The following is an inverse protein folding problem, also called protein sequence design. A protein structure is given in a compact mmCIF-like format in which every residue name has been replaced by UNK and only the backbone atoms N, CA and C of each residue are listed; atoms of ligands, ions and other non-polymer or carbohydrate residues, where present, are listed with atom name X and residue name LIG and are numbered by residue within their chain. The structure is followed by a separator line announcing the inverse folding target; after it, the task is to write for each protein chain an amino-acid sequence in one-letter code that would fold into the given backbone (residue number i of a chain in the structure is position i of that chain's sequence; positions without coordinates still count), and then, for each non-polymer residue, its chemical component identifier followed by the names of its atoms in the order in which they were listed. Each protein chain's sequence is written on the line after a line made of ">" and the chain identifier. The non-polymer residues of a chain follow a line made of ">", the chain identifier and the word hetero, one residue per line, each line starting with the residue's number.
data_IF_739104914475
#
_entry.id   IF_739104914475
#
_cell.length_a   1.000
_cell.length_b   1.000
_cell.length_c   1.000
_cell.angle_alpha   90.00
_cell.angle_beta   90.00
_cell.angle_gamma   90.00
#
_symmetry.space_group_name_H-M   'P 1'
#
loop_
_entity.id
_entity.type
_entity.pdbx_description
1 polymer ?
#
# COMPACT_ATOMS: atom_id res chain seq x y z
N UNK A 1 1.50 0.68 -18.26
CA UNK A 1 1.10 1.68 -16.73
C UNK A 1 2.49 1.98 -16.50
N UNK A 2 3.45 1.06 -16.16
CA UNK A 2 5.07 1.88 -15.47
C UNK A 2 5.81 2.16 -17.15
N UNK A 3 5.34 2.02 -18.31
CA UNK A 3 5.95 2.30 -19.49
C UNK A 3 5.54 3.78 -19.67
N UNK A 4 4.05 4.24 -19.40
CA UNK A 4 4.34 5.59 -19.59
C UNK A 4 4.41 6.47 -18.34
N UNK A 5 4.76 6.01 -17.11
CA UNK A 5 5.64 7.03 -16.48
C UNK A 5 6.99 7.34 -16.94
N UNK A 6 7.38 6.16 -17.50
CA UNK A 6 9.24 6.42 -17.86
C UNK A 6 9.12 7.54 -19.34
N UNK A 7 7.86 7.69 -20.07
CA UNK A 7 7.76 8.24 -21.09
C UNK A 7 7.54 10.07 -21.02
N UNK A 8 6.90 9.67 -19.51
CA UNK A 8 6.69 11.34 -19.09
C UNK A 8 7.89 11.80 -18.51
N UNK A 9 9.02 10.83 -18.46
CA UNK A 9 10.48 11.10 -17.41
C UNK A 9 9.86 11.13 -15.60
N UNK A 10 8.96 10.33 -15.36
CA UNK A 10 8.26 10.20 -13.71
C UNK A 10 9.60 8.67 -13.41
N UNK A 11 9.63 9.13 -11.95
CA UNK A 11 10.20 7.59 -11.38
C UNK A 11 9.38 6.41 -11.45
N UNK A 12 9.13 5.26 -11.83
CA UNK A 12 8.61 4.38 -11.35
C UNK A 12 9.42 2.93 -10.90
N UNK A 13 9.81 3.65 -9.69
CA UNK A 13 9.92 2.45 -8.73
C UNK A 13 9.16 1.87 -7.84
N UNK A 14 8.92 0.83 -7.75
CA UNK A 14 7.66 0.05 -7.12
C UNK A 14 8.10 -0.02 -5.47
N UNK A 15 7.49 0.56 -4.42
CA UNK A 15 8.12 0.07 -2.97
C UNK A 15 7.10 -0.08 -2.67
N UNK A 16 5.88 -0.93 -3.16
CA UNK A 16 4.65 -1.33 -2.34
C UNK A 16 3.50 -1.46 -3.02
N UNK A 17 2.27 -1.18 -2.18
CA UNK A 17 0.96 -1.03 -2.73
C UNK A 17 0.13 0.08 -1.31
N UNK A 18 -0.77 0.43 -2.47
CA UNK A 18 -2.07 0.93 -1.41
C UNK A 18 -3.05 -0.31 -1.55
N UNK A 19 -4.13 -0.26 0.15
CA UNK A 19 -5.56 -0.70 -0.22
C UNK A 19 -6.36 -0.16 0.73
N UNK A 20 -7.47 0.07 0.39
CA UNK A 20 -8.47 0.71 1.52
C UNK A 20 -9.19 -0.08 1.83
N UNK A 21 -9.54 -0.48 3.10
CA UNK A 21 -10.00 -0.81 4.00
C UNK A 21 -11.34 -0.28 5.00
N UNK A 22 -12.20 -1.02 5.20
CA UNK A 22 -13.59 -0.21 6.25
C UNK A 22 -13.36 -0.29 7.43
N UNK A 23 -13.40 0.90 7.94
CA UNK A 23 -13.43 0.28 9.69
C UNK A 23 -12.25 -0.48 9.89
N UNK A 24 -11.01 -0.41 9.75
CA UNK A 24 -9.87 -0.85 10.35
C UNK A 24 -9.65 -2.04 9.52
N UNK A 25 -10.21 -2.76 9.18
CA UNK A 25 -10.31 -4.42 8.74
C UNK A 25 -9.33 -4.52 7.45
N UNK A 26 -8.07 -4.40 8.04
CA UNK A 26 -6.54 -4.83 6.88
C UNK A 26 -5.94 -5.65 7.32
N UNK A 27 -6.21 -6.82 8.87
CA UNK A 27 -5.67 -7.45 9.69
C UNK A 27 -5.66 -8.81 8.61
N UNK A 28 -5.31 -9.46 7.29
CA UNK A 28 -6.24 -10.29 6.70
C UNK A 28 -5.01 -10.65 6.66
N UNK A 29 -5.09 -12.26 6.40
CA UNK A 29 -4.23 -13.36 5.97
C UNK A 29 -3.77 -13.31 4.14
N UNK A 30 -4.51 -12.52 3.58
CA UNK A 30 -4.34 -12.47 2.23
C UNK A 30 -3.35 -11.04 1.95
N UNK A 31 -3.69 -10.29 3.52
CA UNK A 31 -2.56 -8.89 3.08
C UNK A 31 -1.17 -9.17 3.33
N UNK A 32 -1.12 -10.30 4.65
CA UNK A 32 0.34 -11.23 4.85
C UNK A 32 1.20 -11.70 4.01
N UNK A 33 0.30 -12.73 3.12
CA UNK A 33 0.49 -13.33 1.98
C UNK A 33 1.09 -12.14 0.91
N UNK A 34 -0.06 -10.99 0.61
CA UNK A 34 1.28 -10.20 -0.59
C UNK A 34 1.96 -9.69 -0.22
N UNK A 35 2.11 -9.27 1.42
CA UNK A 35 3.79 -8.34 1.94
C UNK A 35 4.86 -9.76 1.59
N UNK A 36 4.99 -11.05 1.86
CA UNK A 36 5.82 -11.90 1.94
C UNK A 36 6.19 -11.61 0.16
N UNK A 37 5.44 -12.23 -0.49
CA UNK A 37 5.80 -12.49 -2.13
C UNK A 37 6.04 -10.81 -2.45
N UNK A 38 6.11 -9.68 -2.02
CA UNK A 38 6.55 -8.44 -2.24
C UNK A 38 7.80 -8.55 -1.82
N UNK A 39 8.35 -8.92 -0.12
CA UNK A 39 9.17 -8.75 0.33
C UNK A 39 10.37 -9.82 -0.59
N UNK A 40 9.94 -10.58 -1.34
CA UNK A 40 11.30 -11.34 -2.10
C UNK A 40 11.94 -9.85 -2.94
N UNK A 41 11.06 -9.23 -3.80
CA UNK A 41 11.78 -8.69 -5.01
C UNK A 41 11.81 -7.04 -4.31
N UNK A 42 11.06 -6.47 -2.84
CA UNK A 42 10.97 -5.47 -3.03
C UNK A 42 11.95 -5.44 -1.22
N UNK A 43 12.91 -5.13 -0.77
CA UNK A 43 13.53 -5.11 0.32
C UNK A 43 13.23 -4.39 1.49
N UNK A 44 12.47 -2.91 0.83
CA UNK A 44 11.70 -2.28 1.90
C UNK A 44 10.26 -1.71 1.59
N UNK A 45 9.45 -2.78 1.36
CA UNK A 45 8.02 -3.13 0.91
C UNK A 45 7.52 -2.67 2.49
N UNK A 46 6.56 -1.35 1.68
CA UNK A 46 5.47 -0.60 2.40
C UNK A 46 4.06 -1.05 1.91
N UNK A 47 3.30 -1.28 2.96
CA UNK A 47 1.73 -1.11 2.33
C UNK A 47 1.11 0.30 2.78
N UNK A 48 0.57 1.12 2.17
CA UNK A 48 -0.13 2.28 2.67
C UNK A 48 -1.47 1.77 2.89
N UNK A 49 -2.78 1.77 4.16
CA UNK A 49 -3.42 1.71 4.33
C UNK A 49 -4.53 2.54 4.72
N UNK A 50 -5.81 2.71 3.60
CA UNK A 50 -6.86 4.06 3.34
C UNK A 50 -7.82 3.67 4.18
N UNK A 51 -8.51 4.48 4.59
CA UNK A 51 -9.82 3.81 5.54
C UNK A 51 -10.88 4.84 4.93
N UNK A 52 -11.64 5.09 4.15
CA UNK A 52 -12.54 5.92 3.69
C UNK A 52 -13.27 6.56 5.20
N UNK A 53 -14.07 5.09 5.67
CA UNK A 53 -15.07 5.62 6.76
C UNK A 53 -15.07 6.05 8.21
N UNK A 54 -13.41 5.83 8.53
CA UNK A 54 -12.75 6.95 9.34
C UNK A 54 -12.49 8.19 9.14
N UNK A 55 -12.16 8.73 7.35
CA UNK A 55 -11.91 9.75 6.72
C UNK A 55 -12.71 10.49 6.25
N UNK A 56 -14.06 10.24 6.35
CA UNK A 56 -15.92 10.73 6.31
C UNK A 56 -15.88 11.33 7.74
N UNK A 57 -15.29 10.96 8.82
CA UNK A 57 -15.51 11.56 10.20
C UNK A 57 -14.36 13.15 10.11
N UNK A 58 -13.64 13.53 9.04
CA UNK A 58 -12.97 14.95 9.02
C UNK A 58 -11.31 14.68 9.46
N UNK A 59 -10.81 12.82 9.73
CA UNK A 59 -9.52 12.98 10.02
C UNK A 59 -8.59 12.22 8.67
N UNK A 60 -7.58 12.25 8.46
CA UNK A 60 -7.02 11.79 7.07
C UNK A 60 -6.50 10.20 7.83
N UNK A 61 -7.32 9.40 7.70
CA UNK A 61 -7.50 7.65 7.91
C UNK A 61 -6.08 7.13 7.14
N UNK A 62 -5.00 7.40 7.21
CA UNK A 62 -4.12 6.94 6.38
C UNK A 62 -2.60 6.13 7.67
N UNK A 63 -2.43 4.54 7.08
CA UNK A 63 -1.55 3.97 7.69
C UNK A 63 -0.45 3.60 6.97
N UNK A 64 0.81 3.52 7.46
CA UNK A 64 1.96 2.86 6.65
C UNK A 64 2.48 1.74 7.23
N UNK A 65 2.25 0.36 6.83
CA UNK A 65 2.69 -0.83 7.29
C UNK A 65 4.07 -1.62 6.46
N UNK A 66 4.50 -2.29 7.60
CA UNK A 66 5.97 -3.12 6.82
C UNK A 66 5.61 -4.84 8.13
N UNK A 67 6.09 -5.40 7.06
CA UNK A 67 6.72 -6.41 8.55
C UNK A 67 7.88 -6.78 8.64
N UNK A 68 7.58 -7.00 9.95
CA UNK A 68 9.06 -6.93 10.53
C UNK A 68 9.87 -8.33 10.08
#
# INVERSE_FOLDING_TARGET
>A
MMRCLREVNVDNNTVGWYQSTLLGSYQTVELIETFMNYQENIRRCVCIIYDPSKSNQGVLALKALKLS
#
